data_IF_897562860851
#
_entry.id   IF_897562860851
#
_cell.length_a   1.000
_cell.length_b   1.000
_cell.length_c   1.000
_cell.angle_alpha   90.00
_cell.angle_beta   90.00
_cell.angle_gamma   90.00
#
_symmetry.space_group_name_H-M   'P 1'
#
loop_
_entity.id
_entity.type
_entity.pdbx_description
1 polymer ?
#
# COMPACT_ATOMS: atom_id res chain seq x y z
N UNK A 1 13.45 13.19 6.38
CA UNK A 1 11.94 12.42 6.05
C UNK A 1 11.90 11.39 4.82
N UNK A 2 12.18 10.31 5.38
CA UNK A 2 13.24 9.15 5.03
C UNK A 2 11.76 8.28 3.68
N UNK A 3 13.12 8.04 2.87
CA UNK A 3 12.04 7.49 1.50
C UNK A 3 10.69 6.27 1.25
N UNK A 4 10.22 6.50 2.67
CA UNK A 4 9.33 5.44 2.90
C UNK A 4 8.24 5.59 1.63
N UNK A 5 7.75 6.60 1.14
CA UNK A 5 6.68 6.90 0.13
C UNK A 5 7.59 6.19 -0.88
N UNK A 6 8.13 6.39 -1.41
CA UNK A 6 8.66 5.74 -2.40
C UNK A 6 8.88 3.86 -2.05
N UNK A 7 9.40 3.67 -1.26
CA UNK A 7 9.35 1.59 -1.01
C UNK A 7 7.97 1.70 -1.04
N UNK A 8 6.93 2.49 -0.40
CA UNK A 8 5.87 1.60 -0.69
C UNK A 8 4.92 1.87 -1.70
N UNK A 9 5.40 3.10 -2.25
CA UNK A 9 4.83 2.83 -3.81
C UNK A 9 5.25 1.67 -4.27
N UNK A 10 6.54 1.54 -4.83
CA UNK A 10 7.10 0.40 -5.45
C UNK A 10 6.72 -1.16 -4.71
N UNK A 11 6.48 -1.22 -3.41
CA UNK A 11 5.48 -2.52 -3.41
C UNK A 11 4.41 -2.82 -3.52
N UNK A 12 3.12 -1.94 -3.29
CA UNK A 12 2.02 -1.61 -3.88
C UNK A 12 2.18 -1.85 -5.34
N UNK A 13 3.10 -1.18 -6.58
CA UNK A 13 2.99 -1.57 -8.14
C UNK A 13 3.69 -2.78 -8.02
N UNK A 14 4.21 -3.95 -7.28
CA UNK A 14 4.81 -5.10 -7.51
C UNK A 14 3.32 -6.12 -7.03
N UNK A 15 2.71 -5.71 -6.44
CA UNK A 15 1.67 -6.61 -5.87
C UNK A 15 -0.01 -6.01 -7.06
N UNK A 16 0.80 -5.19 -8.00
CA UNK A 16 -0.70 -4.51 -9.25
C UNK A 16 -1.65 -3.58 -8.82
N UNK A 17 -1.51 -3.07 -7.39
CA UNK A 17 -2.37 -2.09 -7.03
C UNK A 17 -2.49 -0.61 -7.72
N UNK A 18 -1.23 -0.22 -7.97
CA UNK A 18 -1.02 1.20 -8.70
C UNK A 18 -0.17 1.05 -9.59
N UNK A 19 -0.02 2.06 -10.15
CA UNK A 19 1.30 2.28 -11.45
C UNK A 19 2.36 3.14 -10.59
N UNK A 20 3.30 2.70 -10.20
CA UNK A 20 4.18 3.79 -9.90
C UNK A 20 5.19 4.15 -10.97
N UNK A 21 5.92 5.73 -11.17
CA UNK A 21 6.46 6.22 -11.62
C UNK A 21 7.27 7.36 -11.14
N UNK A 22 8.73 7.50 -12.04
CA UNK A 22 9.54 8.32 -11.86
C UNK A 22 9.66 9.57 -12.33
N UNK A 23 10.02 10.90 -12.54
CA UNK A 23 10.06 11.62 -13.27
C UNK A 23 10.65 10.99 -14.99
N UNK A 24 11.57 10.68 -14.79
CA UNK A 24 12.06 9.89 -16.20
C UNK A 24 11.39 9.13 -16.69
N UNK A 25 10.17 8.15 -16.18
CA UNK A 25 9.97 7.07 -17.01
C UNK A 25 8.23 7.51 -16.52
N UNK A 26 7.71 8.50 -15.83
CA UNK A 26 6.61 8.98 -16.14
C UNK A 26 5.96 9.03 -17.39
N UNK A 27 6.01 9.47 -18.84
CA UNK A 27 5.53 9.37 -19.88
C UNK A 27 5.36 8.03 -20.58
N UNK A 28 6.36 7.18 -20.38
CA UNK A 28 6.16 6.17 -20.65
C UNK A 28 5.38 4.83 -20.55
N UNK A 29 4.95 5.22 -18.52
CA UNK A 29 3.73 5.09 -17.68
C UNK A 29 2.80 5.24 -17.97
N UNK A 30 2.35 6.65 -18.20
CA UNK A 30 1.03 6.73 -18.80
C UNK A 30 0.34 6.71 -19.98
N UNK A 31 1.24 6.13 -21.12
CA UNK A 31 0.66 6.14 -22.51
C UNK A 31 0.77 4.45 -22.19
N UNK A 32 1.59 3.53 -21.62
CA UNK A 32 1.14 2.04 -21.51
C UNK A 32 0.26 1.77 -20.71
N UNK A 33 -0.62 2.40 -19.74
CA UNK A 33 -1.47 2.11 -18.55
C UNK A 33 -2.42 1.78 -18.71
N UNK A 34 -2.45 0.04 -18.55
CA UNK A 34 -3.79 -0.22 -18.46
C UNK A 34 -4.88 -0.65 -16.58
N UNK A 35 -5.62 0.56 -16.55
CA UNK A 35 -6.42 0.62 -15.49
C UNK A 35 -6.89 -0.72 -15.00
N UNK A 36 -7.37 -1.56 -15.77
CA UNK A 36 -8.81 -2.35 -15.64
C UNK A 36 -7.29 -3.61 -15.53
N UNK A 37 -5.99 -3.96 -15.75
CA UNK A 37 -5.31 -4.42 -14.94
C UNK A 37 -4.63 -4.54 -13.60
N UNK A 38 -5.07 -3.41 -12.77
CA UNK A 38 -5.17 -3.00 -11.32
C UNK A 38 -5.96 -4.30 -10.35
N UNK A 39 -5.34 -4.55 -9.18
CA UNK A 39 -6.24 -5.43 -8.29
C UNK A 39 -6.92 -4.24 -7.57
N UNK A 40 -7.84 -4.33 -7.16
CA UNK A 40 -8.43 -3.75 -6.07
C UNK A 40 -7.55 -3.47 -4.43
N UNK A 41 -7.34 -2.07 -3.76
CA UNK A 41 -6.31 -2.42 -2.69
C UNK A 41 -7.50 -2.64 -1.42
N UNK A 42 -7.45 -3.97 -0.88
CA UNK A 42 -8.20 -3.91 0.23
C UNK A 42 -7.70 -3.47 1.60
N UNK A 43 -8.17 -2.68 2.04
CA UNK A 43 -7.70 -2.15 3.24
C UNK A 43 -7.65 -2.94 4.35
N UNK A 44 -6.42 -3.36 5.11
CA UNK A 44 -6.35 -4.00 6.50
C UNK A 44 -7.14 -4.04 7.33
N UNK A 45 -8.03 -4.49 7.76
CA UNK A 45 -8.87 -5.18 9.20
C UNK A 45 -7.76 -4.80 10.14
N UNK A 46 -7.95 -3.45 10.79
CA UNK A 46 -7.30 -2.92 12.44
C UNK A 46 -7.70 -3.54 13.42
N UNK A 47 -8.90 -3.96 13.18
CA UNK A 47 -9.50 -4.06 14.59
C UNK A 47 -8.82 -5.33 15.27
N UNK A 48 -8.31 -6.42 14.12
CA UNK A 48 -7.66 -7.64 14.96
C UNK A 48 -6.16 -7.50 15.70
N UNK A 49 -5.43 -6.16 15.37
CA UNK A 49 -4.29 -5.96 15.53
C UNK A 49 -3.95 -5.20 16.58
N UNK A 50 -5.75 -3.95 16.39
CA UNK A 50 -5.29 -3.28 18.05
C UNK A 50 -6.15 -4.35 19.38
N UNK A 51 -6.67 -4.65 18.86
CA UNK A 51 -7.14 -6.16 19.89
C UNK A 51 -5.71 -7.04 20.46
N UNK A 52 -4.76 -7.49 19.61
CA UNK A 52 -3.71 -7.99 19.73
C UNK A 52 -2.90 -7.16 20.73
N UNK A 53 -2.81 -6.16 20.52
CA UNK A 53 -1.99 -4.81 21.24
C UNK A 53 -2.51 -4.76 22.43
N UNK A 54 -3.64 -4.48 23.01
CA UNK A 54 -4.30 -4.71 23.74
C UNK A 54 -4.45 -5.59 24.82
N UNK A 55 -4.92 -6.70 24.25
CA UNK A 55 -4.24 -7.98 25.17
C UNK A 55 -2.48 -7.76 25.58
N UNK A 56 -1.90 -8.03 24.96
CA UNK A 56 -0.52 -7.54 25.40
C UNK A 56 -0.03 -7.02 26.23
N UNK A 57 -0.52 -5.77 25.82
CA UNK A 57 -0.41 -4.45 27.17
C UNK A 57 -1.52 -4.68 28.62
N UNK A 58 -2.50 -5.71 28.37
CA UNK A 58 -3.10 -6.13 29.37
C UNK A 58 -4.60 -4.49 29.65
N UNK A 59 -4.88 -3.72 28.19
CA UNK A 59 -5.86 -3.18 28.28
C UNK A 59 -7.25 -3.83 27.89
N UNK A 60 -8.51 -3.07 28.27
CA UNK A 60 -9.69 -3.65 27.97
C UNK A 60 -9.87 -4.36 26.46
N UNK A 61 -10.26 -5.42 26.06
CA UNK A 61 -10.77 -5.90 25.02
C UNK A 61 -12.37 -5.20 24.61
N UNK A 62 -12.98 -4.86 24.54
CA UNK A 62 -14.12 -4.78 23.77
C UNK A 62 -14.84 -4.51 22.74
#
# INVERSE_FOLDING_TARGET
>A
MDNHQSELAEELAERNHLFCAHPQTLRENVEAMDLNALQPYVPGEAKPVVALINRFLGFPVD
#
